data_IF_666020920706
#
_entry.id   IF_666020920706
#
_cell.length_a   1.000
_cell.length_b   1.000
_cell.length_c   1.000
_cell.angle_alpha   90.00
_cell.angle_beta   90.00
_cell.angle_gamma   90.00
#
_symmetry.space_group_name_H-M   'P 1'
#
loop_
_entity.id
_entity.type
_entity.pdbx_description
1 polymer ?
#
# COMPACT_ATOMS: atom_id res chain seq x y z
N UNK A 1 -3.75 8.32 2.87
CA UNK A 1 -2.54 6.91 3.28
C UNK A 1 -2.12 6.32 2.26
N UNK A 2 -0.98 6.17 2.18
CA UNK A 2 -0.58 5.35 0.90
C UNK A 2 0.31 3.89 1.52
N UNK A 3 -0.51 2.84 0.48
CA UNK A 3 0.00 1.57 0.69
C UNK A 3 1.09 1.13 -0.09
N UNK A 4 2.11 0.76 0.18
CA UNK A 4 3.79 0.31 -0.11
C UNK A 4 3.76 -1.36 -0.03
N UNK A 5 4.06 -1.96 -1.75
CA UNK A 5 4.73 -2.96 -1.59
C UNK A 5 6.58 -3.09 -1.92
N UNK A 6 6.73 -2.11 -2.56
CA UNK A 6 7.97 -1.62 -2.97
C UNK A 6 8.89 -1.50 -2.51
N UNK A 7 8.85 -2.00 -1.03
CA UNK A 7 10.37 -2.19 0.26
C UNK A 7 11.41 -3.19 0.59
N UNK A 8 12.40 -3.47 0.94
CA UNK A 8 12.91 -4.92 1.55
C UNK A 8 12.78 -5.30 2.82
N UNK A 9 11.77 -6.63 2.35
CA UNK A 9 10.71 -6.93 3.79
C UNK A 9 12.27 -7.76 4.41
N UNK A 10 13.71 -8.28 3.71
CA UNK A 10 13.83 -9.03 4.96
C UNK A 10 15.02 -8.39 5.59
N UNK A 11 15.28 -6.58 4.96
CA UNK A 11 15.85 -5.30 5.74
C UNK A 11 15.48 -4.97 7.07
N UNK A 12 13.68 -5.06 6.85
CA UNK A 12 12.40 -4.43 7.86
C UNK A 12 12.72 -5.45 8.72
N UNK A 13 12.48 -6.57 8.32
CA UNK A 13 11.97 -7.75 9.03
C UNK A 13 13.53 -7.63 10.30
N UNK A 14 15.27 -7.40 9.86
CA UNK A 14 15.95 -7.44 10.42
C UNK A 14 16.25 -6.18 11.35
N UNK A 15 15.58 -4.96 10.86
CA UNK A 15 15.52 -3.84 11.93
C UNK A 15 14.73 -4.03 13.11
N UNK A 16 13.28 -4.36 12.58
CA UNK A 16 12.56 -4.79 13.80
C UNK A 16 12.39 -5.84 14.34
N UNK A 17 13.46 -6.92 14.40
CA UNK A 17 12.83 -8.16 15.13
C UNK A 17 12.15 -9.03 14.79
N UNK A 18 11.34 -8.71 13.52
CA UNK A 18 9.96 -9.76 13.37
C UNK A 18 10.54 -11.10 13.30
N UNK A 19 11.41 -11.81 12.56
CA UNK A 19 11.77 -13.14 12.88
C UNK A 19 11.58 -13.70 14.18
N UNK A 20 12.46 -13.08 14.96
CA UNK A 20 12.30 -13.52 16.06
C UNK A 20 10.95 -13.76 17.35
N UNK A 21 10.09 -12.66 16.52
CA UNK A 21 8.39 -12.91 17.06
C UNK A 21 7.48 -13.81 16.25
N UNK A 22 8.19 -14.81 15.30
CA UNK A 22 6.91 -15.18 14.18
C UNK A 22 6.84 -14.52 13.40
N UNK A 23 6.91 -13.02 13.04
CA UNK A 23 6.37 -12.05 12.21
C UNK A 23 7.02 -12.08 11.26
N UNK A 24 6.65 -11.29 9.83
CA UNK A 24 6.85 -11.32 8.68
C UNK A 24 6.16 -9.86 8.43
N UNK A 25 6.93 -8.66 7.97
CA UNK A 25 6.43 -7.44 7.09
C UNK A 25 5.79 -7.95 5.74
N UNK A 26 4.74 -7.00 5.42
CA UNK A 26 3.90 -8.00 4.38
C UNK A 26 3.83 -6.19 3.34
N UNK A 27 3.02 -5.44 4.03
CA UNK A 27 3.07 -4.35 3.62
C UNK A 27 3.24 -3.19 4.77
N UNK A 28 3.46 -2.13 3.98
CA UNK A 28 3.85 -0.50 4.82
C UNK A 28 2.90 0.29 4.50
N UNK A 29 2.13 0.56 5.69
CA UNK A 29 0.65 1.52 4.94
C UNK A 29 1.29 3.30 5.63
N UNK A 30 1.35 4.27 5.24
CA UNK A 30 2.31 5.46 5.31
C UNK A 30 0.71 6.52 5.95
N UNK A 31 0.33 6.83 6.64
CA UNK A 31 -0.68 7.72 7.27
C UNK A 31 -0.19 8.59 7.68
N UNK A 32 -0.89 10.05 7.45
CA UNK A 32 -0.95 11.40 7.88
C UNK A 32 -1.75 12.60 7.26
N UNK A 33 -1.56 13.57 7.02
CA UNK A 33 -2.23 14.50 6.03
C UNK A 33 -1.58 14.68 4.69
N UNK A 34 -1.96 14.81 3.58
CA UNK A 34 -1.54 15.10 2.39
C UNK A 34 -0.84 16.73 1.94
N UNK A 35 0.03 16.99 1.47
CA UNK A 35 0.82 17.84 1.05
C UNK A 35 -0.06 18.31 0.10
N UNK A 36 -0.90 19.63 0.41
CA UNK A 36 -1.81 20.25 -0.33
C UNK A 36 -1.46 20.55 -1.89
N UNK A 37 0.32 20.75 -1.86
CA UNK A 37 0.46 21.41 -3.30
C UNK A 37 1.16 20.24 -3.95
N UNK A 38 1.57 19.39 -3.37
CA UNK A 38 2.57 18.43 -3.94
C UNK A 38 1.81 17.42 -4.46
N UNK A 39 0.70 17.00 -3.83
CA UNK A 39 0.11 15.36 -4.16
C UNK A 39 -0.60 15.85 -5.26
N UNK A 40 0.46 15.50 -6.47
CA UNK A 40 -0.17 15.85 -7.95
C UNK A 40 -1.19 14.54 -8.17
N UNK A 41 -1.41 13.66 -7.34
CA UNK A 41 -2.26 12.09 -7.72
C UNK A 41 -3.62 12.80 -7.05
N UNK A 42 -3.45 13.37 -5.83
CA UNK A 42 -4.92 13.98 -5.00
C UNK A 42 -6.23 14.61 -6.19
N UNK A 43 -6.27 14.81 -7.21
CA UNK A 43 -6.93 15.31 -8.40
C UNK A 43 -6.99 14.32 -9.44
N UNK A 44 -6.18 12.94 -9.69
CA UNK A 44 -6.50 12.76 -10.69
C UNK A 44 -7.73 11.73 -10.75
N UNK A 45 -7.97 11.36 -12.09
CA UNK A 45 -9.42 10.60 -12.08
C UNK A 45 -9.09 8.93 -11.40
N UNK A 46 -9.88 8.71 -10.56
CA UNK A 46 -9.53 7.02 -10.33
C UNK A 46 -10.49 6.36 -11.43
N UNK A 47 -9.09 5.16 -12.20
CA UNK A 47 -9.46 4.62 -13.27
C UNK A 47 -9.47 2.97 -12.13
N UNK A 48 -10.60 2.31 -12.90
CA UNK A 48 -11.26 0.52 -12.49
C UNK A 48 -11.47 -0.06 -12.86
N UNK A 49 -11.82 -1.13 -13.16
CA UNK A 49 -12.29 -1.96 -14.23
C UNK A 49 -13.91 -2.00 -14.37
N UNK A 50 -14.35 -2.18 -15.68
CA UNK A 50 -15.40 -1.90 -15.91
C UNK A 50 -16.41 -2.69 -15.04
N UNK A 51 -18.13 -2.65 -14.57
CA UNK A 51 -18.65 -3.77 -13.36
C UNK A 51 -18.42 -4.88 -14.48
N UNK A 52 -18.77 -5.35 -15.47
CA UNK A 52 -19.32 -6.65 -16.18
C UNK A 52 -17.47 -7.48 -16.17
N UNK A 53 -16.63 -6.72 -16.36
CA UNK A 53 -15.56 -7.26 -16.27
C UNK A 53 -15.05 -7.69 -14.62
N UNK A 54 -15.60 -6.75 -13.74
CA UNK A 54 -14.94 -7.00 -12.42
C UNK A 54 -16.02 -7.65 -11.45
N UNK A 55 -17.03 -7.89 -11.88
CA UNK A 55 -17.96 -9.10 -11.07
C UNK A 55 -18.76 -9.89 -11.83
N UNK A 56 -18.29 -11.34 -11.46
CA UNK A 56 -19.40 -12.39 -11.67
C UNK A 56 -20.43 -12.51 -11.08
N UNK A 57 -21.76 -12.53 -12.40
CA UNK A 57 -22.58 -12.33 -11.67
C UNK A 57 -23.42 -14.77 -11.64
N UNK A 58 -23.64 -15.53 -10.89
CA UNK A 58 -24.08 -15.91 -10.67
C UNK A 58 -26.27 -16.27 -10.68
#
# INVERSE_FOLDING_TARGET
>A
ATPMEGFDPDALDAALGLNEKGLRSTVILVLGYRDTEKDYLSGAAKVRRVKDELFVRL
#
